data_IF_118608603932
#
_entry.id   IF_118608603932
#
_cell.length_a   1.000
_cell.length_b   1.000
_cell.length_c   1.000
_cell.angle_alpha   90.00
_cell.angle_beta   90.00
_cell.angle_gamma   90.00
#
_symmetry.space_group_name_H-M   'P 1'
#
loop_
_entity.id
_entity.type
_entity.pdbx_description
1 polymer ?
#
# COMPACT_ATOMS: atom_id res chain seq x y z
N UNK A 1 2.09 -14.48 25.52
CA UNK A 1 3.20 -14.26 24.67
C UNK A 1 2.80 -13.28 23.50
N UNK A 2 4.06 -12.84 23.64
CA UNK A 2 4.54 -11.41 22.52
C UNK A 2 4.95 -12.21 21.36
N UNK A 3 3.87 -11.47 20.47
CA UNK A 3 4.52 -12.12 19.04
C UNK A 3 5.09 -11.15 18.66
N UNK A 4 6.56 -11.59 18.08
CA UNK A 4 7.62 -11.00 18.16
C UNK A 4 7.62 -10.68 16.66
N UNK A 5 7.73 -8.99 16.74
CA UNK A 5 6.81 -7.78 15.78
C UNK A 5 7.60 -8.11 14.30
N UNK A 6 7.03 -8.35 13.58
CA UNK A 6 7.46 -8.86 12.39
C UNK A 6 8.79 -8.09 11.59
N UNK A 7 9.78 -7.86 10.46
CA UNK A 7 10.90 -6.86 10.54
C UNK A 7 10.36 -6.19 10.10
N UNK A 8 9.08 -5.89 9.19
CA UNK A 8 8.27 -4.88 8.92
C UNK A 8 7.52 -4.05 9.81
N UNK A 9 7.08 -4.49 10.91
CA UNK A 9 6.33 -3.30 11.78
C UNK A 9 7.75 -2.51 12.48
N UNK A 10 8.66 -3.39 12.42
CA UNK A 10 10.63 -2.43 13.18
C UNK A 10 10.38 -0.96 12.25
N UNK A 11 10.61 -1.63 11.56
CA UNK A 11 11.07 -0.28 9.89
C UNK A 11 10.63 0.61 9.78
N UNK A 12 8.70 0.56 10.42
CA UNK A 12 8.20 1.68 10.27
C UNK A 12 7.89 2.23 11.56
N UNK A 13 7.89 1.55 12.59
CA UNK A 13 7.58 2.60 13.95
C UNK A 13 9.28 3.15 14.68
N UNK A 14 10.83 2.76 14.05
CA UNK A 14 12.06 3.06 13.95
C UNK A 14 11.91 4.69 13.06
N UNK A 15 11.46 5.00 12.19
CA UNK A 15 11.11 6.22 11.27
C UNK A 15 9.63 6.70 11.10
N UNK A 16 10.11 7.69 11.53
CA UNK A 16 9.02 8.36 10.85
C UNK A 16 8.53 8.92 9.37
N UNK A 17 9.43 8.39 9.26
CA UNK A 17 10.34 8.55 7.40
C UNK A 17 10.22 7.29 7.02
N UNK A 18 9.94 7.83 5.73
CA UNK A 18 9.85 6.75 4.50
C UNK A 18 11.24 6.33 3.77
N UNK A 19 11.03 4.80 4.00
CA UNK A 19 12.44 4.02 3.17
C UNK A 19 12.35 4.38 1.55
N UNK A 20 13.74 4.53 1.08
CA UNK A 20 13.93 4.66 -0.14
C UNK A 20 14.88 3.79 -0.45
N UNK A 21 14.67 2.87 -1.57
CA UNK A 21 14.98 2.02 -2.37
C UNK A 21 15.53 1.60 -3.42
N UNK A 22 16.78 1.49 -4.19
CA UNK A 22 16.84 1.47 -5.61
C UNK A 22 16.90 0.01 -6.10
N UNK A 23 15.83 -0.50 -7.20
CA UNK A 23 16.29 -1.46 -7.75
C UNK A 23 16.68 -1.35 -9.62
N UNK A 24 18.03 -1.48 -9.87
CA UNK A 24 17.72 -1.51 -10.88
C UNK A 24 18.02 0.41 -11.54
N UNK A 25 17.31 0.55 -12.42
CA UNK A 25 17.26 2.22 -12.67
C UNK A 25 16.07 2.70 -12.02
N UNK A 26 15.43 1.95 -11.40
CA UNK A 26 13.66 2.42 -10.97
C UNK A 26 13.87 2.69 -8.83
N UNK A 27 13.50 4.29 -8.57
CA UNK A 27 13.62 4.31 -7.46
C UNK A 27 12.49 3.90 -6.89
N UNK A 28 11.88 3.74 -5.62
CA UNK A 28 11.00 3.30 -5.22
C UNK A 28 10.74 3.84 -3.56
N UNK A 29 9.92 4.16 -2.62
CA UNK A 29 9.70 4.65 -1.58
C UNK A 29 8.92 4.06 -0.40
N UNK A 30 9.06 3.58 0.10
CA UNK A 30 8.19 2.75 0.86
C UNK A 30 7.41 3.47 2.59
N UNK A 31 6.27 3.91 2.79
CA UNK A 31 5.95 5.03 3.62
C UNK A 31 4.53 4.63 4.16
N UNK A 32 4.22 5.08 5.00
CA UNK A 32 2.86 4.69 5.62
C UNK A 32 2.32 6.02 6.13
N UNK A 33 1.16 5.73 4.72
CA UNK A 33 0.57 7.11 4.75
C UNK A 33 -0.59 7.17 5.03
N UNK A 34 -1.57 8.42 5.30
CA UNK A 34 -3.26 8.50 5.54
C UNK A 34 -3.78 7.86 4.54
N UNK A 35 -4.54 6.57 4.54
CA UNK A 35 -5.52 6.36 3.53
C UNK A 35 -5.71 7.60 2.77
N UNK A 36 -6.80 8.40 3.37
CA UNK A 36 -7.36 9.45 2.52
C UNK A 36 -6.74 10.49 1.66
N UNK A 37 -5.64 10.76 1.88
CA UNK A 37 -4.81 11.00 0.58
C UNK A 37 -4.39 10.45 -0.86
N UNK A 38 -4.85 9.08 -1.01
CA UNK A 38 -4.50 8.09 -1.98
C UNK A 38 -5.79 8.54 -3.10
N UNK A 39 -5.52 8.64 -4.23
CA UNK A 39 -6.84 8.77 -5.17
C UNK A 39 -6.98 7.44 -6.14
N UNK A 40 -8.19 6.94 -5.16
CA UNK A 40 -8.62 6.04 -6.22
C UNK A 40 -9.35 6.21 -7.76
N UNK A 41 -9.06 5.19 -8.41
CA UNK A 41 -9.21 5.79 -9.89
C UNK A 41 -10.34 4.38 -11.01
N UNK A 42 -10.79 3.60 -9.87
CA UNK A 42 -11.67 2.32 -10.24
C UNK A 42 -12.79 2.14 -9.21
N UNK A 43 -13.50 1.34 -9.80
CA UNK A 43 -14.37 0.80 -8.56
C UNK A 43 -14.29 -0.53 -8.43
N UNK A 44 -14.39 -1.09 -6.73
CA UNK A 44 -14.13 -2.08 -6.72
C UNK A 44 -15.32 -3.28 -6.94
N UNK A 45 -15.41 -4.31 -6.62
CA UNK A 45 -16.02 -6.02 -6.76
C UNK A 45 -16.75 -5.88 -5.74
N UNK A 46 -17.87 -5.77 -5.39
CA UNK A 46 -18.24 -6.49 -3.96
C UNK A 46 -18.05 -7.30 -3.58
N UNK A 47 -18.40 -8.53 -4.11
CA UNK A 47 -17.64 -9.82 -3.66
C UNK A 47 -16.30 -9.89 -3.30
N UNK A 48 -15.39 -9.63 -4.15
CA UNK A 48 -14.11 -9.80 -4.09
C UNK A 48 -13.38 -9.10 -2.93
N UNK A 49 -14.24 -8.03 -2.95
CA UNK A 49 -13.85 -6.47 -1.17
C UNK A 49 -14.38 -7.28 -0.22
N UNK A 50 -15.54 -8.34 -0.12
CA UNK A 50 -15.81 -9.09 1.27
C UNK A 50 -14.64 -10.40 1.47
N UNK A 51 -14.17 -10.64 0.42
CA UNK A 51 -13.09 -12.16 0.54
C UNK A 51 -11.80 -11.49 1.04
N UNK A 52 -11.74 -10.21 0.38
CA UNK A 52 -10.33 -10.00 0.75
C UNK A 52 -10.06 -8.90 2.06
N UNK A 53 -11.27 -8.22 2.33
CA UNK A 53 -11.63 -8.23 3.68
C UNK A 53 -11.32 -9.26 4.59
N UNK A 54 -11.69 -10.34 4.77
CA UNK A 54 -11.67 -11.97 5.68
C UNK A 54 -10.36 -12.45 5.39
N UNK A 55 -9.55 -12.22 4.05
CA UNK A 55 -8.40 -12.51 4.13
C UNK A 55 -7.41 -11.85 5.26
N UNK A 56 -7.27 -10.03 5.01
CA UNK A 56 -6.67 -9.83 5.73
C UNK A 56 -6.53 -9.73 7.57
N UNK A 57 -7.83 -10.36 7.51
CA UNK A 57 -8.29 -10.20 9.04
C UNK A 57 -8.04 -11.28 9.30
N UNK A 58 -7.54 -12.68 8.65
CA UNK A 58 -7.12 -14.07 9.53
C UNK A 58 -5.68 -14.11 8.75
N UNK A 59 -4.95 -13.22 8.04
CA UNK A 59 -3.79 -13.32 8.12
C UNK A 59 -2.68 -12.69 9.16
N UNK A 60 -4.19 -11.28 9.56
CA UNK A 60 -3.23 -10.41 10.92
C UNK A 60 -2.61 -9.55 9.88
N UNK A 61 -2.26 -9.46 8.82
CA UNK A 61 -1.28 -8.88 8.49
C UNK A 61 -1.83 -8.53 6.74
N UNK A 62 -1.53 -6.94 5.92
CA UNK A 62 -0.93 -6.95 4.76
C UNK A 62 -0.36 -7.67 3.79
N UNK A 63 -0.03 -8.59 3.51
CA UNK A 63 0.56 -8.78 2.24
C UNK A 63 1.58 -8.45 1.80
N UNK A 64 1.43 -7.06 0.84
CA UNK A 64 1.81 -6.37 -0.02
C UNK A 64 1.11 -4.90 -0.25
N UNK A 65 2.36 -3.98 -0.06
CA UNK A 65 1.82 -2.52 0.14
C UNK A 65 0.81 -2.39 -1.01
N UNK A 66 0.21 -1.23 -1.32
CA UNK A 66 -0.33 -0.63 -1.88
C UNK A 66 0.51 0.28 -2.95
N UNK A 67 0.54 0.33 -4.12
CA UNK A 67 1.37 1.18 -5.29
C UNK A 67 0.75 2.21 -5.45
N UNK A 68 1.52 3.24 -5.43
CA UNK A 68 1.23 4.77 -5.70
C UNK A 68 2.01 5.42 -6.58
N UNK A 69 1.14 6.27 -7.41
CA UNK A 69 2.35 7.43 -8.06
C UNK A 69 2.85 8.33 -7.06
N UNK A 70 4.11 8.71 -7.05
CA UNK A 70 4.62 9.34 -5.52
C UNK A 70 4.15 11.17 -5.73
N UNK A 71 3.65 11.57 -7.03
CA UNK A 71 3.35 12.38 -7.26
C UNK A 71 2.23 12.95 -7.28
N UNK A 72 1.31 12.18 -7.73
CA UNK A 72 -0.35 12.21 -7.96
C UNK A 72 -0.83 11.82 -6.41
N UNK A 73 -0.13 10.40 -6.31
CA UNK A 73 -0.70 9.57 -5.07
C UNK A 73 -2.11 8.79 -5.42
N UNK A 74 -2.07 9.03 -7.21
CA UNK A 74 -3.24 8.33 -8.02
C UNK A 74 -2.57 6.33 -7.34
N UNK A 75 -3.47 5.65 -6.83
CA UNK A 75 -2.97 4.34 -6.62
C UNK A 75 -3.02 3.84 -8.05
N UNK A 76 -1.61 2.90 -8.37
CA UNK A 76 -1.32 2.35 -9.63
C UNK A 76 -1.88 0.43 -9.57
N UNK A 77 -1.70 0.12 -8.34
CA UNK A 77 -1.81 -1.23 -7.81
C UNK A 77 -2.35 -1.31 -6.53
N UNK A 78 -3.59 -2.15 -6.22
CA UNK A 78 -4.23 -2.54 -5.08
C UNK A 78 -5.04 -1.89 -4.65
N UNK A 79 -5.91 -1.28 -5.73
CA UNK A 79 -7.41 -0.79 -5.42
C UNK A 79 -8.52 -1.62 -4.15
N UNK A 80 -8.50 -2.81 -5.01
CA UNK A 80 -9.54 -3.50 -3.98
C UNK A 80 -9.03 -3.64 -2.46
N UNK A 81 -7.15 -4.07 -2.00
CA UNK A 81 -6.66 -3.63 -1.20
C UNK A 81 -6.87 -2.39 -0.27
N UNK A 82 -6.81 -1.29 -1.09
CA UNK A 82 -7.29 0.25 -0.63
C UNK A 82 -8.41 0.24 -0.22
N UNK A 83 -9.54 -0.33 -0.95
CA UNK A 83 -11.10 -0.23 -0.47
C UNK A 83 -11.13 -1.06 0.58
N UNK A 84 -10.75 -2.38 0.79
CA UNK A 84 -10.54 -3.33 1.73
C UNK A 84 -10.35 -2.35 2.77
N UNK A 85 -8.88 -2.08 3.56
CA UNK A 85 -8.39 -1.25 4.45
C UNK A 85 -9.52 0.19 4.99
N UNK A 86 -9.92 1.05 3.90
CA UNK A 86 -10.48 1.47 4.21
C UNK A 86 -12.02 1.49 4.66
N UNK A 87 -12.35 0.14 4.11
CA UNK A 87 -13.88 -0.29 4.94
C UNK A 87 -13.66 -0.64 6.03
N UNK A 88 -12.12 -1.22 6.68
CA UNK A 88 -12.26 -1.43 7.84
C UNK A 88 -11.89 -0.63 9.07
N UNK A 89 -11.72 0.55 8.29
CA UNK A 89 -11.38 1.80 9.36
C UNK A 89 -9.72 1.62 9.67
N UNK A 90 -8.44 1.18 8.78
CA UNK A 90 -7.44 1.65 8.63
C UNK A 90 -7.47 3.33 8.70
N UNK A 91 -6.28 4.00 9.18
CA UNK A 91 -6.45 5.26 9.24
C UNK A 91 -4.90 5.92 8.35
N UNK A 92 -3.89 5.06 8.37
CA UNK A 92 -2.76 4.60 7.82
C UNK A 92 -2.45 3.51 7.30
N UNK A 93 -1.78 3.37 6.13
CA UNK A 93 -1.60 2.12 5.83
C UNK A 93 -0.47 2.30 4.56
N UNK A 94 -0.08 0.75 4.68
CA UNK A 94 1.87 0.89 4.07
C UNK A 94 1.74 0.71 2.71
N UNK A 95 2.42 2.32 1.65
CA UNK A 95 2.41 2.45 0.09
C UNK A 95 3.98 2.17 -0.28
N UNK A 96 3.85 1.73 -1.25
CA UNK A 96 4.95 1.77 -2.51
C UNK A 96 4.48 3.25 -3.31
N UNK A 97 5.45 4.20 -2.88
CA UNK A 97 5.59 5.36 -3.64
C UNK A 97 6.57 5.19 -4.78
N UNK A 98 6.20 5.07 -5.95
CA UNK A 98 6.97 4.65 -7.35
C UNK A 98 6.87 6.23 -7.83
N UNK A 99 7.91 6.75 -9.13
CA UNK A 99 7.69 7.81 -10.11
C UNK A 99 7.54 7.16 -11.10
N UNK A 100 5.73 7.30 -11.38
CA UNK A 100 5.41 6.43 -12.89
C UNK A 100 5.47 7.27 -14.06
N UNK A 101 5.67 8.68 -14.07
CA UNK A 101 6.10 9.22 -14.93
C UNK A 101 7.31 9.40 -15.94
N UNK A 102 8.20 8.95 -15.01
CA UNK A 102 9.75 8.89 -15.40
C UNK A 102 10.07 7.41 -16.18
N UNK A 103 9.27 6.19 -15.83
CA UNK A 103 9.11 4.61 -15.68
C UNK A 103 8.03 4.20 -16.87
N UNK A 104 7.97 4.51 -18.31
CA UNK A 104 7.08 4.32 -19.29
C UNK A 104 6.28 3.28 -19.04
N UNK A 105 7.47 2.25 -18.46
CA UNK A 105 7.46 0.93 -18.09
C UNK A 105 5.96 0.53 -17.11
N UNK A 106 5.63 1.27 -15.71
CA UNK A 106 4.30 1.42 -15.44
C UNK A 106 3.61 1.68 -16.22
N UNK A 107 2.16 0.63 -15.86
CA UNK A 107 1.01 1.12 -16.51
C UNK A 107 -0.21 0.74 -15.40
N UNK A 108 -1.02 1.61 -15.20
CA UNK A 108 -2.18 1.62 -15.24
C UNK A 108 -3.16 0.04 -15.71
N UNK A 109 -3.18 -1.29 -14.19
CA UNK A 109 -3.88 -2.15 -15.00
C UNK A 109 -4.82 -2.38 -14.09
#
# INVERSE_FOLDING_TARGET
MNPKRSRFQRLFQENEGAESKQYGKTQFKLALLPIEQLKPHEKGSPLYLELLKREILTDGALKYPIVADEKSLVILDGMHRWLALQSLGYKKIPVLLVNALENPKIRIG
#
